data_IF_783417595297
#
_entry.id   IF_783417595297
#
_cell.length_a   1.000
_cell.length_b   1.000
_cell.length_c   1.000
_cell.angle_alpha   90.00
_cell.angle_beta   90.00
_cell.angle_gamma   90.00
#
_symmetry.space_group_name_H-M   'P 1'
#
loop_
_entity.id
_entity.type
_entity.pdbx_description
1 polymer ?
#
# COMPACT_ATOMS: atom_id res chain seq x y z
N UNK A 1 -22.72 4.15 -65.74
CA UNK A 1 -24.10 4.43 -64.97
C UNK A 1 -24.35 2.95 -64.25
N UNK A 2 -24.73 2.69 -62.92
CA UNK A 2 -24.24 2.08 -61.89
C UNK A 2 -22.67 1.51 -61.76
N UNK A 3 -22.61 2.30 -60.46
CA UNK A 3 -22.83 2.28 -59.07
C UNK A 3 -22.94 0.68 -58.38
N UNK A 4 -22.35 0.60 -57.60
CA UNK A 4 -21.93 0.89 -56.09
C UNK A 4 -21.64 -0.14 -54.97
N UNK A 5 -20.62 0.13 -54.12
CA UNK A 5 -20.71 -0.59 -52.90
C UNK A 5 -20.29 -2.46 -53.42
N UNK A 6 -19.27 -3.00 -52.65
CA UNK A 6 -19.07 -3.30 -50.80
C UNK A 6 -17.11 -3.46 -50.91
N UNK A 7 -16.85 -3.08 -49.80
CA UNK A 7 -15.69 -3.33 -49.63
C UNK A 7 -15.73 -3.73 -48.18
N UNK A 8 -15.64 -5.31 -48.15
CA UNK A 8 -15.24 -6.18 -46.60
C UNK A 8 -14.44 -7.29 -47.01
N UNK A 9 -13.62 -7.73 -46.19
CA UNK A 9 -12.83 -7.14 -44.92
C UNK A 9 -11.49 -7.63 -44.82
N UNK A 10 -10.15 -7.21 -44.75
CA UNK A 10 -8.95 -8.14 -44.50
C UNK A 10 -8.59 -7.50 -42.87
N UNK A 11 -8.64 -8.53 -42.28
CA UNK A 11 -7.70 -8.33 -41.09
C UNK A 11 -8.80 -9.12 -40.00
N UNK A 12 -8.70 -10.20 -39.75
CA UNK A 12 -8.68 -11.01 -38.72
C UNK A 12 -7.66 -12.06 -38.34
N UNK A 13 -6.07 -11.08 -37.36
CA UNK A 13 -5.43 -11.44 -36.80
C UNK A 13 -5.06 -10.33 -35.89
N UNK A 14 -4.81 -10.66 -34.55
CA UNK A 14 -4.78 -10.06 -33.68
C UNK A 14 -5.87 -9.47 -33.12
N UNK A 15 -6.40 -9.44 -31.47
CA UNK A 15 -5.72 -9.21 -30.18
C UNK A 15 -6.50 -10.70 -29.73
N UNK A 16 -5.64 -11.78 -29.27
CA UNK A 16 -5.39 -12.42 -28.16
C UNK A 16 -5.12 -11.70 -26.94
N UNK A 17 -5.81 -10.35 -27.17
CA UNK A 17 -5.14 -9.60 -25.17
C UNK A 17 -5.57 -10.32 -24.46
N UNK A 18 -4.51 -10.85 -23.32
CA UNK A 18 -4.87 -11.90 -22.12
C UNK A 18 -5.25 -10.91 -21.48
N UNK A 19 -6.12 -10.94 -21.22
CA UNK A 19 -7.30 -10.68 -19.86
C UNK A 19 -6.51 -10.86 -18.72
N UNK A 20 -5.66 -10.56 -17.82
CA UNK A 20 -5.25 -10.59 -16.54
C UNK A 20 -5.32 -9.21 -16.53
N UNK A 21 -5.93 -8.27 -16.64
CA UNK A 21 -6.05 -7.12 -16.45
C UNK A 21 -7.38 -7.49 -14.82
N UNK A 22 -6.22 -6.84 -13.70
CA UNK A 22 -6.43 -6.45 -12.48
C UNK A 22 -7.59 -7.44 -11.57
N UNK A 23 -7.51 -8.67 -11.11
CA UNK A 23 -8.08 -9.27 -9.95
C UNK A 23 -8.07 -8.20 -8.71
N UNK A 24 -7.56 -6.59 -8.40
CA UNK A 24 -7.70 -6.86 -7.86
C UNK A 24 -8.45 -5.16 -7.18
N UNK A 25 -9.05 -4.89 -8.70
CA UNK A 25 -9.92 -3.92 -8.89
C UNK A 25 -11.50 -4.15 -8.46
N UNK A 26 -12.24 -3.18 -7.54
CA UNK A 26 -13.20 -3.06 -7.30
C UNK A 26 -13.52 -2.53 -5.90
N UNK A 27 -14.78 -3.39 -5.29
CA UNK A 27 -14.89 -2.86 -3.60
C UNK A 27 -14.61 -3.86 -2.99
N UNK A 28 -14.20 -3.38 -1.64
CA UNK A 28 -14.13 -4.38 -0.36
C UNK A 28 -14.26 -3.87 0.79
N UNK A 29 -14.68 -4.68 1.64
CA UNK A 29 -15.66 -4.87 2.62
C UNK A 29 -14.26 -4.46 4.18
N UNK A 30 -14.35 -3.88 4.58
CA UNK A 30 -14.02 -3.36 6.06
C UNK A 30 -13.71 -4.92 7.04
N UNK A 31 -12.91 -5.51 6.91
CA UNK A 31 -12.67 -6.76 8.18
C UNK A 31 -12.00 -5.78 9.18
N UNK A 32 -11.08 -4.77 9.45
CA UNK A 32 -10.55 -4.19 10.49
C UNK A 32 -10.49 -2.54 9.99
N UNK A 33 -10.58 -1.75 10.90
CA UNK A 33 -9.72 -0.47 10.78
C UNK A 33 -9.50 -0.06 12.04
N UNK A 34 -7.73 0.50 12.14
CA UNK A 34 -7.12 1.34 13.35
C UNK A 34 -7.08 2.90 12.58
N UNK A 35 -8.00 4.14 13.18
CA UNK A 35 -7.63 5.30 12.65
C UNK A 35 -8.01 6.28 14.13
N UNK A 36 -7.58 7.33 13.78
CA UNK A 36 -8.23 8.42 14.81
C UNK A 36 -9.72 8.57 14.64
N UNK A 37 -10.36 9.18 16.04
CA UNK A 37 -11.81 8.39 16.11
C UNK A 37 -12.82 9.12 14.97
N UNK A 38 -12.38 10.50 14.16
CA UNK A 38 -13.06 11.32 13.00
C UNK A 38 -12.76 10.45 11.78
N UNK A 39 -12.46 9.12 11.48
CA UNK A 39 -12.27 8.83 10.34
C UNK A 39 -12.50 6.95 10.65
N UNK A 40 -12.72 6.53 11.96
CA UNK A 40 -12.96 5.47 12.59
C UNK A 40 -14.54 4.61 12.33
N UNK A 41 -15.21 5.70 12.03
CA UNK A 41 -16.35 5.51 11.63
C UNK A 41 -17.19 5.88 10.10
N UNK A 42 -16.13 5.72 9.23
CA UNK A 42 -16.56 6.28 7.70
C UNK A 42 -16.45 4.65 6.52
N UNK A 43 -18.28 4.73 6.11
CA UNK A 43 -17.91 3.95 4.95
C UNK A 43 -17.85 2.58 5.20
N UNK A 44 -18.57 1.69 4.77
CA UNK A 44 -18.43 0.02 5.10
C UNK A 44 -17.79 -0.48 3.77
N UNK A 45 -17.72 0.43 2.45
CA UNK A 45 -16.96 -0.01 1.17
C UNK A 45 -15.70 0.59 0.59
N UNK A 46 -14.17 0.32 0.93
CA UNK A 46 -13.79 1.01 -0.36
C UNK A 46 -13.40 0.66 -1.24
N UNK A 47 -13.44 1.54 -2.26
CA UNK A 47 -13.53 1.04 -3.65
C UNK A 47 -11.81 1.68 -4.16
N UNK A 48 -11.62 0.23 -5.35
CA UNK A 48 -10.26 0.63 -6.01
C UNK A 48 -10.73 0.40 -7.23
N UNK A 49 -10.35 2.03 -8.03
CA UNK A 49 -10.29 1.74 -9.32
C UNK A 49 -9.06 1.92 -10.24
N UNK A 50 -8.52 1.46 -11.22
CA UNK A 50 -7.52 2.20 -11.87
C UNK A 50 -8.00 3.42 -13.01
N UNK A 51 -6.13 4.58 -13.03
CA UNK A 51 -6.31 5.35 -13.99
C UNK A 51 -6.65 5.04 -14.69
N UNK A 52 -7.29 6.05 -15.51
CA UNK A 52 -7.78 5.94 -17.25
C UNK A 52 -6.89 6.53 -17.89
N UNK A 53 -5.89 7.47 -17.32
CA UNK A 53 -4.91 7.99 -17.90
C UNK A 53 -3.59 7.29 -17.28
N UNK A 54 -3.27 6.88 -16.94
CA UNK A 54 -2.27 6.43 -15.81
C UNK A 54 -2.28 5.27 -15.45
N UNK A 55 -1.94 4.12 -15.86
CA UNK A 55 -1.93 2.51 -15.87
C UNK A 55 -1.16 2.33 -14.57
N UNK A 56 -0.75 3.04 -14.15
CA UNK A 56 0.57 2.76 -12.92
C UNK A 56 -0.47 3.20 -11.54
N UNK A 57 -1.51 3.83 -11.64
CA UNK A 57 -2.26 4.92 -10.82
C UNK A 57 -3.06 3.89 -10.22
N UNK A 58 -3.47 4.42 -9.30
CA UNK A 58 -4.87 3.57 -8.87
C UNK A 58 -5.28 4.83 -7.80
N UNK A 59 -6.71 4.63 -7.86
CA UNK A 59 -7.32 5.77 -7.00
C UNK A 59 -8.41 4.83 -5.57
N UNK A 60 -8.05 5.35 -4.52
CA UNK A 60 -8.59 5.00 -3.33
C UNK A 60 -9.98 5.90 -3.10
N UNK A 61 -11.20 5.18 -2.82
CA UNK A 61 -12.33 5.83 -2.25
C UNK A 61 -12.61 5.39 -1.19
N UNK A 62 -12.91 6.13 -0.45
CA UNK A 62 -13.93 6.21 0.88
C UNK A 62 -13.64 5.82 2.21
N UNK A 63 -12.02 4.99 2.11
CA UNK A 63 -11.43 5.17 3.05
C UNK A 63 -11.45 6.16 4.17
N UNK A 64 -10.73 7.96 3.91
CA UNK A 64 -11.24 8.72 4.13
C UNK A 64 -12.46 9.33 3.75
N UNK A 65 -13.62 9.56 4.91
CA UNK A 65 -14.98 9.34 4.62
C UNK A 65 -15.83 10.69 3.35
N UNK A 66 -16.36 10.47 2.58
CA UNK A 66 -16.18 10.94 0.84
C UNK A 66 -14.94 11.68 0.15
N UNK A 67 -14.15 10.99 0.52
CA UNK A 67 -12.64 11.46 0.00
C UNK A 67 -12.18 10.82 -0.92
N UNK A 68 -11.02 11.21 -1.92
CA UNK A 68 -10.46 10.24 -2.66
C UNK A 68 -9.19 10.51 -2.71
N UNK A 69 -8.28 9.49 -2.25
CA UNK A 69 -7.12 9.48 -2.82
C UNK A 69 -5.94 8.58 -3.81
N UNK A 70 -5.10 8.83 -4.33
CA UNK A 70 -4.11 8.30 -5.16
C UNK A 70 -2.99 7.25 -4.68
N UNK A 71 -2.94 6.03 -5.23
CA UNK A 71 -1.63 5.46 -4.87
C UNK A 71 -0.68 4.85 -6.51
N UNK A 72 0.89 4.77 -6.07
CA UNK A 72 0.66 4.68 -7.54
C UNK A 72 2.15 3.24 -7.49
N UNK A 73 1.67 2.68 -8.54
CA UNK A 73 2.26 1.29 -8.67
C UNK A 73 3.84 1.18 -8.03
N UNK A 74 4.28 0.42 -7.22
CA UNK A 74 5.42 0.41 -6.84
C UNK A 74 6.23 -1.10 -7.53
N UNK A 75 7.48 -0.70 -8.19
CA UNK A 75 8.00 -2.05 -8.84
C UNK A 75 8.79 -2.42 -8.30
N UNK A 76 9.07 -3.39 -7.64
CA UNK A 76 10.02 -4.47 -6.96
C UNK A 76 10.02 -5.69 -8.21
N UNK A 77 11.62 -5.68 -8.63
CA UNK A 77 12.42 -6.52 -9.60
C UNK A 77 11.45 -7.63 -9.59
N UNK A 78 10.98 -8.23 -8.24
CA UNK A 78 10.68 -9.68 -8.44
C UNK A 78 9.28 -9.49 -7.40
N UNK A 79 8.28 -9.73 -7.71
CA UNK A 79 7.30 -10.85 -6.97
C UNK A 79 6.02 -10.53 -7.21
N UNK A 80 5.06 -11.40 -6.50
CA UNK A 80 3.52 -11.77 -6.62
C UNK A 80 2.52 -11.09 -6.06
N UNK A 81 2.57 -9.84 -5.32
CA UNK A 81 1.91 -9.06 -4.83
C UNK A 81 2.05 -7.64 -5.63
N UNK A 82 0.68 -7.11 -5.65
CA UNK A 82 0.42 -5.65 -5.96
C UNK A 82 0.60 -5.00 -5.54
N UNK A 83 1.60 -4.18 -5.31
CA UNK A 83 1.82 -3.19 -4.42
C UNK A 83 1.97 -1.70 -4.67
N UNK A 84 1.71 -0.98 -3.79
CA UNK A 84 1.65 0.71 -4.46
C UNK A 84 2.15 1.47 -3.19
N UNK A 85 2.47 2.85 -3.64
CA UNK A 85 2.93 3.69 -2.44
C UNK A 85 1.66 4.90 -3.09
N UNK A 86 1.32 5.73 -1.64
CA UNK A 86 0.30 6.67 -1.33
C UNK A 86 1.65 7.61 -1.44
N UNK A 87 1.91 8.91 -2.39
CA UNK A 87 2.66 9.67 -2.00
C UNK A 87 2.40 11.10 -1.19
N UNK A 88 2.57 11.93 -0.18
CA UNK A 88 2.18 12.99 0.26
C UNK A 88 1.22 13.86 -0.48
N UNK A 89 0.23 13.76 -0.01
CA UNK A 89 -1.15 14.52 -0.65
C UNK A 89 -2.07 15.06 0.96
N UNK A 90 -3.22 15.85 0.57
CA UNK A 90 -4.04 16.90 1.56
C UNK A 90 -4.92 15.84 1.15
N UNK A 91 -6.24 15.31 1.60
CA UNK A 91 -7.35 14.36 1.28
C UNK A 91 -8.34 15.36 2.56
N UNK A 92 -9.28 16.22 2.06
CA UNK A 92 -10.34 16.95 3.14
C UNK A 92 -8.75 17.86 4.06
N UNK A 93 -9.23 16.57 5.30
CA UNK A 93 -8.71 17.75 6.47
C UNK A 93 -7.31 16.51 6.72
N UNK A 94 -7.13 15.67 5.87
CA UNK A 94 -6.19 14.43 6.50
C UNK A 94 -4.95 14.51 5.52
N UNK A 95 -3.78 15.11 6.08
CA UNK A 95 -2.74 14.94 5.38
C UNK A 95 -1.87 13.46 5.68
N UNK A 96 -2.18 13.14 4.00
CA UNK A 96 -1.04 12.00 4.17
C UNK A 96 0.36 12.42 3.93
N UNK A 97 1.33 11.95 4.83
CA UNK A 97 2.55 12.69 4.80
C UNK A 97 3.16 10.96 3.76
N UNK A 98 2.74 9.47 3.88
CA UNK A 98 3.60 8.43 3.19
C UNK A 98 2.11 7.71 3.62
N UNK A 99 2.29 6.51 2.67
CA UNK A 99 1.59 5.20 3.01
C UNK A 99 1.52 4.70 1.46
N UNK A 100 1.35 2.95 1.79
CA UNK A 100 1.03 2.01 1.24
C UNK A 100 -0.67 1.40 0.89
N UNK A 101 -0.61 0.72 -0.46
CA UNK A 101 -1.73 -0.44 -0.58
C UNK A 101 -0.93 -1.66 -0.96
N UNK A 102 -1.34 -2.60 -0.30
CA UNK A 102 -0.94 -4.21 -0.48
C UNK A 102 -1.99 -4.52 -1.05
N UNK A 103 -2.26 -5.55 -2.30
CA UNK A 103 -3.13 -6.63 -2.28
C UNK A 103 -2.14 -8.05 -2.36
N UNK A 104 -2.95 -8.61 -1.65
CA UNK A 104 -2.77 -10.25 -1.31
C UNK A 104 -3.94 -11.38 -1.65
N UNK A 105 -3.60 -12.04 -2.71
CA UNK A 105 -4.65 -13.47 -3.07
C UNK A 105 -4.28 -14.72 -3.20
N UNK A 106 -4.91 -15.28 -1.94
CA UNK A 106 -4.55 -16.44 -1.52
C UNK A 106 -4.64 -17.93 -2.80
N UNK A 107 -4.52 -19.08 -2.44
CA UNK A 107 -4.33 -19.55 -3.10
C UNK A 107 -6.15 -19.92 -3.52
N UNK A 108 -6.83 -19.60 -2.49
CA UNK A 108 -8.57 -19.89 -3.06
C UNK A 108 -8.88 -18.50 -3.89
N UNK A 109 -8.44 -17.62 -4.46
CA UNK A 109 -8.35 -16.47 -4.98
C UNK A 109 -9.07 -15.26 -4.75
N UNK A 110 -9.54 -15.56 -2.64
CA UNK A 110 -10.31 -14.88 -1.85
C UNK A 110 -8.69 -13.13 -2.41
N UNK A 111 -9.13 -11.95 -2.91
CA UNK A 111 -8.40 -10.24 -2.53
C UNK A 111 -8.24 -10.16 -1.07
N UNK A 112 -7.53 -9.68 -0.54
CA UNK A 112 -7.72 -8.94 0.34
C UNK A 112 -6.68 -8.11 0.33
N UNK A 113 -7.15 -6.12 0.91
CA UNK A 113 -6.08 -5.33 0.59
C UNK A 113 -5.89 -4.84 1.85
N UNK A 114 -4.88 -4.36 2.13
CA UNK A 114 -3.76 -3.77 3.63
C UNK A 114 -3.35 -2.39 2.77
N UNK A 115 -4.34 -1.35 3.42
CA UNK A 115 -4.02 0.21 3.31
C UNK A 115 -3.58 0.84 4.66
N UNK A 116 -2.46 1.46 4.56
CA UNK A 116 -1.64 1.95 5.72
C UNK A 116 -1.43 3.58 5.25
N UNK A 117 -1.69 4.52 6.16
CA UNK A 117 -1.44 5.91 6.12
C UNK A 117 -1.09 6.39 6.79
N UNK A 118 0.27 7.11 6.83
CA UNK A 118 0.96 8.15 8.26
C UNK A 118 1.48 6.92 9.24
N UNK A 119 1.61 5.65 8.69
CA UNK A 119 2.33 4.74 9.41
C UNK A 119 3.36 3.91 8.46
N UNK A 120 4.81 4.67 8.93
CA UNK A 120 5.63 4.15 8.18
C UNK A 120 6.23 2.26 8.15
N UNK A 121 6.37 2.19 9.86
CA UNK A 121 6.47 0.46 9.83
C UNK A 121 5.72 -0.49 9.27
N UNK A 122 4.16 0.00 8.63
CA UNK A 122 3.95 -0.99 8.05
C UNK A 122 3.61 -0.94 6.00
N UNK A 123 4.59 0.40 6.02
CA UNK A 123 5.36 0.33 4.66
C UNK A 123 6.59 0.09 4.53
N UNK A 124 7.12 -0.51 5.53
CA UNK A 124 8.77 -0.59 5.54
C UNK A 124 8.85 -1.89 4.43
N UNK A 125 9.83 -1.20 3.59
CA UNK A 125 10.11 -2.51 2.56
C UNK A 125 9.49 -2.33 1.35
N UNK A 126 8.89 -1.05 0.86
CA UNK A 126 7.61 -0.87 -0.03
C UNK A 126 8.89 0.09 -1.11
N UNK A 127 9.90 0.58 -0.45
CA UNK A 127 10.20 1.78 -0.92
C UNK A 127 12.24 1.09 -1.42
N UNK A 128 12.67 1.43 -2.71
CA UNK A 128 14.08 0.96 -2.25
C UNK A 128 15.01 1.86 -1.69
N UNK A 129 14.74 3.19 -0.69
CA UNK A 129 15.62 3.35 0.13
C UNK A 129 15.73 2.50 1.33
N UNK A 130 14.59 1.63 1.83
CA UNK A 130 14.39 0.70 2.77
C UNK A 130 15.03 -0.72 2.73
N UNK A 131 15.54 -1.17 1.24
CA UNK A 131 16.76 -1.85 0.78
C UNK A 131 18.16 -1.46 0.26
N UNK A 132 18.21 -0.05 0.71
CA UNK A 132 19.62 0.69 0.22
C UNK A 132 19.79 0.74 1.65
N UNK A 133 19.60 0.47 2.59
CA UNK A 133 20.22 0.86 3.94
C UNK A 133 21.68 0.22 4.40
N UNK A 134 22.50 0.79 4.28
CA UNK A 134 24.11 0.01 4.58
C UNK A 134 24.16 -0.27 6.43
N UNK A 135 24.27 -1.23 6.20
CA UNK A 135 24.78 -1.71 7.32
C UNK A 135 25.99 -0.79 8.46
N UNK A 136 26.01 -0.28 8.99
CA UNK A 136 26.33 0.58 10.32
C UNK A 136 27.14 -0.29 11.55
N UNK A 137 28.48 -0.35 10.97
CA UNK A 137 28.72 -1.12 12.29
C UNK A 137 30.04 0.09 13.01
N UNK A 138 29.44 0.10 14.30
CA UNK A 138 30.22 1.30 15.64
C UNK A 138 30.96 0.45 16.52
N UNK A 139 31.35 1.05 17.73
CA UNK A 139 32.01 0.65 18.76
C UNK A 139 30.66 0.07 19.52
N UNK A 140 31.00 -1.27 20.01
CA UNK A 140 29.64 -2.26 20.41
C UNK A 140 28.48 -1.95 20.15
N UNK A 141 28.10 -2.02 18.69
CA UNK A 141 26.74 -1.50 18.31
C UNK A 141 26.71 -1.90 16.49
N UNK A 142 25.45 -2.27 15.97
CA UNK A 142 25.09 -2.93 14.71
C UNK A 142 23.92 -2.00 14.23
N UNK A 143 23.86 -1.20 13.26
CA UNK A 143 22.81 -0.58 13.08
C UNK A 143 21.93 -0.84 11.15
N UNK A 144 21.04 -1.31 10.87
CA UNK A 144 20.50 -1.43 9.67
C UNK A 144 19.04 -0.32 9.75
N UNK A 145 19.88 0.31 8.89
CA UNK A 145 18.36 1.28 8.65
C UNK A 145 18.26 2.24 10.17
N UNK A 146 16.67 2.26 10.27
CA UNK A 146 16.30 2.48 11.51
C UNK A 146 16.42 1.52 12.51
N UNK A 147 17.05 0.10 12.57
CA UNK A 147 17.31 -0.53 13.42
C UNK A 147 18.70 -0.73 13.89
N UNK A 148 18.68 -0.90 15.71
CA UNK A 148 19.96 -0.55 15.87
C UNK A 148 19.81 -1.39 17.07
N UNK A 149 21.15 -2.62 17.33
CA UNK A 149 21.40 -3.27 17.89
C UNK A 149 23.24 -3.06 18.98
N UNK A 150 22.80 -2.96 20.44
CA UNK A 150 23.97 -3.05 20.91
C UNK A 150 24.73 -3.78 21.66
N UNK A 151 25.61 -3.87 21.81
CA UNK A 151 26.30 -4.63 22.43
C UNK A 151 25.74 -5.44 24.03
N UNK A 152 25.07 -4.99 24.39
CA UNK A 152 23.97 -5.39 26.13
C UNK A 152 22.64 -6.36 25.06
N UNK A 153 22.38 -5.99 24.02
CA UNK A 153 21.01 -6.82 23.35
C UNK A 153 20.07 -6.14 23.11
N UNK A 154 20.42 -4.67 24.25
CA UNK A 154 19.13 -3.58 23.58
C UNK A 154 19.07 -3.22 22.40
N UNK A 155 17.89 -3.30 21.54
CA UNK A 155 17.16 -3.26 20.31
C UNK A 155 16.28 -1.80 20.34
N UNK A 156 16.73 -0.77 19.44
CA UNK A 156 15.66 0.10 18.70
C UNK A 156 15.36 0.00 17.91
N UNK A 157 14.25 0.48 17.25
CA UNK A 157 13.93 0.37 15.84
C UNK A 157 13.24 1.83 15.83
N UNK A 158 13.41 2.44 14.88
CA UNK A 158 12.80 4.17 14.77
C UNK A 158 12.90 5.03 16.32
N UNK A 159 11.89 5.44 16.10
CA UNK A 159 11.78 6.52 17.81
C UNK A 159 10.22 5.45 18.13
N UNK A 160 9.78 4.74 17.90
CA UNK A 160 8.58 3.86 18.30
C UNK A 160 8.86 2.67 19.18
N UNK A 161 9.80 1.89 18.87
CA UNK A 161 9.59 1.03 19.58
C UNK A 161 11.47 0.72 20.13
N UNK A 162 11.20 0.01 21.58
CA UNK A 162 12.75 0.15 22.28
C UNK A 162 12.30 -1.03 23.01
N UNK A 163 13.25 -2.30 22.86
CA UNK A 163 13.60 -3.26 23.83
C UNK A 163 14.63 -2.97 24.01
N UNK A 164 14.55 -2.55 25.86
CA UNK A 164 15.67 -2.97 26.64
C UNK A 164 15.48 -4.23 27.68
N UNK A 165 16.83 -4.58 27.68
CA UNK A 165 16.86 -5.88 28.24
C UNK A 165 16.72 -6.71 30.16
N UNK A 166 16.53 -4.95 30.17
CA UNK A 166 16.08 -4.80 31.64
C UNK A 166 14.82 -4.29 32.20
N UNK A 167 14.17 -3.17 31.36
CA UNK A 167 12.98 -2.91 31.37
C UNK A 167 11.66 -3.19 30.25
N UNK A 168 12.15 -4.67 29.36
CA UNK A 168 11.26 -4.91 28.87
C UNK A 168 10.95 -4.56 27.49
N UNK A 169 9.70 -4.29 26.97
CA UNK A 169 9.48 -3.55 26.34
C UNK A 169 8.38 -2.57 26.01
N UNK A 170 9.41 -1.47 25.87
CA UNK A 170 8.37 0.16 25.08
C UNK A 170 7.84 0.53 23.93
N UNK A 171 6.79 0.81 23.82
CA UNK A 171 6.37 0.94 22.28
C UNK A 171 5.49 2.63 22.55
N UNK A 172 5.61 2.84 21.82
CA UNK A 172 5.54 5.01 21.58
C UNK A 172 3.76 4.13 20.81
N UNK A 173 2.63 3.76 21.35
CA UNK A 173 1.49 3.60 20.42
C UNK A 173 0.78 4.69 19.69
N UNK A 174 1.33 5.70 20.63
CA UNK A 174 0.66 7.24 20.19
C UNK A 174 1.04 7.48 18.77
N UNK A 175 2.05 7.07 18.38
CA UNK A 175 3.25 6.92 16.82
C UNK A 175 2.67 5.77 16.12
N UNK A 176 2.42 4.59 16.27
CA UNK A 176 1.72 3.67 15.76
C UNK A 176 0.57 3.92 15.53
N UNK A 177 -0.36 4.37 15.96
CA UNK A 177 -2.06 4.85 16.09
C UNK A 177 -1.91 6.20 15.30
N UNK A 178 -1.23 6.59 14.93
CA UNK A 178 -1.15 8.58 14.05
C UNK A 178 -1.60 8.19 12.88
N UNK A 179 -1.89 7.23 12.45
CA UNK A 179 -2.56 6.70 10.90
C UNK A 179 -3.37 6.25 10.74
N UNK A 180 -3.83 5.70 9.61
CA UNK A 180 -5.47 5.15 9.73
C UNK A 180 -4.00 3.65 8.91
N UNK A 181 -4.87 2.42 9.27
CA UNK A 181 -4.66 1.24 9.35
C UNK A 181 -6.17 0.18 8.64
N UNK A 182 -6.08 0.24 7.79
CA UNK A 182 -7.46 -0.62 6.77
C UNK A 182 -6.89 -2.14 6.51
N UNK A 183 -7.88 -3.10 6.63
CA UNK A 183 -7.84 -4.47 5.91
C UNK A 183 -9.55 -4.51 5.80
N UNK A 184 -8.99 -4.86 4.44
CA UNK A 184 -10.74 -4.85 3.39
C UNK A 184 -10.65 -6.52 2.80
N UNK A 185 -11.39 -6.47 2.54
CA UNK A 185 -11.82 -8.13 1.82
C UNK A 185 -12.77 -7.96 0.33
N UNK A 186 -12.08 -8.41 -0.70
CA UNK A 186 -12.95 -8.21 -2.00
C UNK A 186 -14.76 -8.59 -1.93
N UNK A 187 -15.24 -7.73 -2.56
CA UNK A 187 -16.56 -8.04 -2.81
C UNK A 187 -16.76 -8.74 -3.72
#
# INVERSE_FOLDING_TARGET
>A
MKTLKFILLIGLFSLSATLFSQSFLGKYTQVSIIAPDEYRDSAFEVVIDQDLEAEKKIWVKNLIPNQTFYAVKYVAEDETAAVYTVPPQLVGDYQIKLGCVIFETDDEQETSVVINLNNEAMCKGISQKDFQTDIQVGDNKVKVGDVEVDGNGNVKAGEDVEVDSEKGVNVNTKVLMSGIQYVGQKL
#
